data_IF_912664191800
#
_entry.id   IF_912664191800
#
_cell.length_a   1.000
_cell.length_b   1.000
_cell.length_c   1.000
_cell.angle_alpha   90.00
_cell.angle_beta   90.00
_cell.angle_gamma   90.00
#
_symmetry.space_group_name_H-M   'P 1'
#
loop_
_entity.id
_entity.type
_entity.pdbx_description
1 polymer ?
#
# COMPACT_ATOMS: atom_id res chain seq x y z
N UNK A 1 2.80 -20.94 7.05
CA UNK A 1 1.84 -20.32 6.89
C UNK A 1 2.70 -19.09 5.76
N UNK A 2 1.80 -18.73 4.45
CA UNK A 2 2.49 -17.80 4.09
C UNK A 2 1.69 -16.30 4.47
N UNK A 3 2.74 -14.99 4.41
CA UNK A 3 1.88 -14.29 4.76
C UNK A 3 2.88 -12.79 3.67
N UNK A 4 2.37 -12.07 3.24
CA UNK A 4 2.96 -11.36 1.81
C UNK A 4 2.47 -9.62 2.74
N UNK A 5 3.21 -8.63 2.29
CA UNK A 5 3.32 -7.79 2.75
C UNK A 5 3.00 -6.99 1.18
N UNK A 6 1.74 -5.80 0.82
CA UNK A 6 1.52 -5.86 -0.12
C UNK A 6 1.59 -3.77 0.44
N UNK A 7 2.11 -3.11 -0.23
CA UNK A 7 2.33 -1.53 -0.01
C UNK A 7 1.92 -0.74 -0.65
N UNK A 8 1.75 0.79 -0.78
CA UNK A 8 1.68 1.59 -1.65
C UNK A 8 3.17 2.47 -1.85
N UNK A 9 4.00 1.87 -1.49
CA UNK A 9 5.37 2.68 -1.91
C UNK A 9 6.00 2.18 -2.67
N UNK A 10 6.79 3.22 -3.80
CA UNK A 10 7.78 2.65 -4.69
C UNK A 10 8.93 1.59 -4.62
N UNK A 11 8.81 0.17 -4.50
CA UNK A 11 9.94 -0.85 -4.60
C UNK A 11 11.68 -0.33 -5.21
N UNK A 12 11.22 0.63 -6.00
CA UNK A 12 12.62 1.40 -6.62
C UNK A 12 13.22 2.37 -4.69
N UNK A 13 12.29 2.67 -4.40
CA UNK A 13 12.66 3.60 -3.86
C UNK A 13 13.07 3.09 -1.82
N UNK A 14 13.71 1.55 -2.60
CA UNK A 14 14.59 1.08 -0.81
C UNK A 14 15.79 0.86 -0.65
N UNK A 15 16.60 0.93 0.14
CA UNK A 15 17.76 0.81 0.62
C UNK A 15 17.67 -0.99 0.50
N UNK A 16 19.15 -1.39 0.56
CA UNK A 16 19.46 -3.16 0.33
C UNK A 16 18.84 -3.30 1.32
N UNK A 17 18.68 -3.02 2.95
CA UNK A 17 18.44 -3.47 3.93
C UNK A 17 16.65 -3.70 4.01
N UNK A 18 16.09 -3.16 2.78
CA UNK A 18 14.48 -3.21 2.60
C UNK A 18 13.73 -1.98 2.88
N UNK A 19 14.05 -1.55 3.57
CA UNK A 19 13.52 -0.24 4.00
C UNK A 19 13.25 0.98 3.14
N UNK A 20 12.18 1.69 2.89
CA UNK A 20 11.74 2.43 2.28
C UNK A 20 12.27 3.63 2.53
N UNK A 21 12.78 4.57 1.45
CA UNK A 21 13.77 5.75 1.72
C UNK A 21 12.94 7.61 1.59
N UNK A 22 11.72 7.25 0.85
CA UNK A 22 10.53 7.86 1.19
C UNK A 22 9.07 7.98 2.02
N UNK A 23 9.02 8.23 3.36
CA UNK A 23 8.72 8.37 4.41
C UNK A 23 7.12 8.84 3.67
N UNK A 24 6.88 9.88 2.69
CA UNK A 24 6.09 11.17 2.31
C UNK A 24 5.25 9.88 1.47
N UNK A 25 5.68 9.21 0.21
CA UNK A 25 4.99 9.04 -0.47
C UNK A 25 3.80 8.16 0.20
N UNK A 26 3.62 7.95 1.58
CA UNK A 26 2.23 7.24 1.58
C UNK A 26 1.41 8.17 2.08
N UNK A 27 -0.02 8.55 1.16
CA UNK A 27 -1.02 9.24 0.82
C UNK A 27 -1.88 8.72 1.89
N UNK A 28 -2.63 9.51 3.04
CA UNK A 28 -3.98 8.96 3.71
C UNK A 28 -4.87 9.95 3.16
N UNK A 29 -6.38 9.62 3.62
CA UNK A 29 -7.18 10.21 3.22
C UNK A 29 -7.41 12.11 4.07
N UNK A 30 -6.74 11.89 5.23
CA UNK A 30 -6.99 13.48 5.63
C UNK A 30 -5.65 14.27 4.87
N UNK A 31 -5.22 13.70 4.09
CA UNK A 31 -4.33 14.82 3.50
C UNK A 31 -4.49 15.28 2.07
N UNK A 32 -6.31 14.47 1.40
CA UNK A 32 -7.14 14.68 0.21
C UNK A 32 -6.81 16.93 0.42
N UNK A 33 -6.89 17.15 -0.36
CA UNK A 33 -7.17 18.78 -0.68
C UNK A 33 -5.89 19.33 0.44
N UNK A 34 -4.71 18.85 0.85
CA UNK A 34 -3.92 19.21 1.35
C UNK A 34 -2.40 19.06 0.64
N UNK A 35 -2.04 17.76 0.52
CA UNK A 35 -0.89 17.00 -0.38
C UNK A 35 -1.54 16.39 -1.90
N UNK A 36 -2.05 15.97 -2.13
CA UNK A 36 -3.04 15.44 -2.76
C UNK A 36 -4.60 15.46 -3.46
N UNK A 37 -4.88 15.27 -4.78
CA UNK A 37 -6.39 15.93 -5.27
C UNK A 37 -7.23 13.94 -4.90
N UNK A 38 -8.18 14.31 -4.45
CA UNK A 38 -8.99 12.96 -4.17
C UNK A 38 -8.86 12.32 -5.35
N UNK A 39 -9.11 12.73 -6.56
CA UNK A 39 -8.87 11.46 -7.84
C UNK A 39 -7.33 10.97 -7.70
N UNK A 40 -6.01 11.80 -7.47
CA UNK A 40 -4.90 10.92 -6.95
C UNK A 40 -4.95 10.04 -6.45
N UNK A 41 -5.70 10.17 -5.16
CA UNK A 41 -6.16 9.61 -3.83
C UNK A 41 -6.64 8.24 -4.59
N UNK A 42 -7.85 8.25 -5.04
CA UNK A 42 -8.50 7.05 -5.00
C UNK A 42 -8.40 6.21 -6.29
N UNK A 43 -7.41 6.92 -6.94
CA UNK A 43 -6.60 6.15 -8.39
C UNK A 43 -5.53 5.39 -7.22
N UNK A 44 -4.84 5.96 -6.50
CA UNK A 44 -3.87 4.89 -5.98
C UNK A 44 -4.49 3.95 -4.61
N UNK A 45 -5.55 4.70 -4.43
CA UNK A 45 -6.20 3.22 -3.65
C UNK A 45 -6.83 2.04 -4.60
N UNK A 46 -7.05 2.36 -5.74
CA UNK A 46 -7.91 1.74 -6.77
C UNK A 46 -6.53 0.34 -6.90
N UNK A 47 -5.29 1.31 -7.00
CA UNK A 47 -4.32 0.41 -7.76
C UNK A 47 -3.71 -0.33 -6.26
N UNK A 48 -4.08 -0.41 -4.87
CA UNK A 48 -4.05 -1.18 -4.33
C UNK A 48 -4.26 -1.91 -4.35
N UNK A 49 -5.83 -2.16 -4.07
CA UNK A 49 -6.42 -3.47 -4.19
C UNK A 49 -7.13 -3.86 -4.95
N UNK A 50 -6.31 -3.43 -6.54
CA UNK A 50 -6.48 -4.20 -8.04
C UNK A 50 -4.75 -5.31 -7.70
N UNK A 51 -3.79 -4.57 -6.83
CA UNK A 51 -2.49 -5.83 -6.73
C UNK A 51 -3.47 -6.73 -5.87
N UNK A 52 -3.80 -6.54 -4.60
CA UNK A 52 -4.39 -7.36 -3.83
C UNK A 52 -5.16 -9.13 -4.34
N UNK A 53 -6.33 -8.25 -5.45
CA UNK A 53 -7.15 -9.16 -6.43
C UNK A 53 -6.18 -9.71 -7.17
N UNK A 54 -5.23 -9.17 -7.93
CA UNK A 54 -4.17 -9.65 -8.99
C UNK A 54 -3.91 -10.92 -7.97
N UNK A 55 -2.78 -10.34 -7.05
CA UNK A 55 -2.39 -11.83 -5.99
C UNK A 55 -3.13 -12.29 -5.83
N UNK A 56 -4.64 -12.59 -5.36
CA UNK A 56 -5.19 -13.60 -5.17
C UNK A 56 -5.96 -14.27 -6.59
N UNK A 57 -6.14 -13.91 -7.83
CA UNK A 57 -5.77 -14.58 -8.43
C UNK A 57 -5.16 -15.22 -9.66
N UNK A 58 -4.46 -15.05 -9.16
CA UNK A 58 -2.85 -15.74 -9.70
C UNK A 58 -2.18 -17.16 -8.66
N UNK A 59 -2.64 -16.89 -7.11
CA UNK A 59 -2.33 -17.95 -6.30
C UNK A 59 -3.90 -18.53 -5.91
N UNK A 60 -4.77 -18.35 -6.61
CA UNK A 60 -6.12 -19.36 -6.70
C UNK A 60 -6.46 -19.39 -4.87
N UNK A 61 -6.22 -18.40 -3.97
CA UNK A 61 -7.00 -17.60 -3.13
C UNK A 61 -8.02 -17.22 -3.11
N UNK A 62 -9.04 -17.96 -2.57
CA UNK A 62 -10.87 -17.00 -2.75
C UNK A 62 -10.95 -16.26 -1.58
N UNK A 63 -9.98 -16.14 -0.57
CA UNK A 63 -10.39 -15.43 0.96
C UNK A 63 -9.07 -15.12 1.03
N UNK A 64 -9.07 -13.94 1.97
CA UNK A 64 -7.94 -13.39 2.24
C UNK A 64 -8.56 -12.80 3.35
N UNK A 65 -7.68 -12.40 4.71
CA UNK A 65 -8.18 -12.27 6.41
C UNK A 65 -6.81 -11.37 6.27
N UNK A 66 -7.24 -9.99 6.66
CA UNK A 66 -6.64 -8.56 7.28
C UNK A 66 -6.15 -9.06 8.76
N UNK A 67 -4.69 -9.59 8.60
CA UNK A 67 -3.99 -9.95 9.98
C UNK A 67 -3.83 -8.55 11.22
N UNK A 68 -2.95 -7.42 10.48
CA UNK A 68 -2.71 -6.62 10.67
C UNK A 68 -2.64 -4.83 9.70
N UNK A 69 -3.16 -4.00 10.34
CA UNK A 69 -3.03 -2.56 9.85
C UNK A 69 -2.59 -1.91 10.53
N UNK A 70 -0.73 -1.96 9.77
CA UNK A 70 0.05 -0.95 10.48
C UNK A 70 -0.38 0.35 9.42
N UNK A 71 -0.77 1.25 10.96
CA UNK A 71 -0.51 3.03 10.49
C UNK A 71 1.14 3.11 10.73
N UNK A 72 1.61 3.79 10.01
CA UNK A 72 3.49 4.27 9.70
C UNK A 72 3.02 5.60 11.29
N UNK A 73 2.92 5.21 12.22
CA UNK A 73 2.93 6.34 13.34
C UNK A 73 4.07 6.99 13.31
N UNK A 74 3.65 8.42 12.02
CA UNK A 74 4.96 9.11 12.32
C UNK A 74 5.15 10.00 13.59
N UNK A 75 6.28 9.51 14.33
CA UNK A 75 6.83 10.08 15.05
C UNK A 75 7.93 11.48 14.84
#
# INVERSE_FOLDING_TARGET
MFSWRITKYNPKKREEEGSYLDLEEWTSFSEVGKKVSEEEYLKTESNYLNSITRFMNETGYKKLYLDDLKYALMK
#
